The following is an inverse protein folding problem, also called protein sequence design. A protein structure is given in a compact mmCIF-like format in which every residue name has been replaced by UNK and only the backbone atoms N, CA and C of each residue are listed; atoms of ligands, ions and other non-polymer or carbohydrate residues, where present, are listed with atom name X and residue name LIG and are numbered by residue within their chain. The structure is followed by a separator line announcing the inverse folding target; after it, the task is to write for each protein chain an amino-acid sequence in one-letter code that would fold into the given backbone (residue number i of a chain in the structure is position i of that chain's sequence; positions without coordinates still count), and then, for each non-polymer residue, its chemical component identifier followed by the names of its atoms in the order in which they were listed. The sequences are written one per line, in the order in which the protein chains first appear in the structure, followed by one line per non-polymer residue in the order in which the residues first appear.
data_IF_253530939211
#
_entry.id   IF_253530939211
#
_cell.length_a   1.000
_cell.length_b   1.000
_cell.length_c   1.000
_cell.angle_alpha   90.00
_cell.angle_beta   90.00
_cell.angle_gamma   90.00
#
_symmetry.space_group_name_H-M   'P 1'
#
loop_
_entity.id
_entity.type
_entity.pdbx_description
1 polymer ?
#
# COMPACT_ATOMS: atom_id res chain seq x y z
N UNK A 1 26.30 -3.14 5.10
CA UNK A 1 26.51 -2.06 4.20
C UNK A 1 25.02 -1.18 4.38
N UNK A 2 25.39 0.09 4.88
CA UNK A 2 24.11 0.82 4.66
C UNK A 2 24.88 2.28 3.68
N UNK A 3 23.47 2.63 2.75
CA UNK A 3 24.07 3.46 1.43
C UNK A 3 22.70 4.52 1.82
N UNK A 4 23.80 5.72 2.18
CA UNK A 4 22.75 7.02 2.00
C UNK A 4 22.48 7.87 1.05
N UNK A 5 21.73 8.50 0.98
CA UNK A 5 21.76 9.64 -0.13
C UNK A 5 22.00 11.25 1.13
N UNK A 6 22.60 12.17 0.58
CA UNK A 6 22.32 13.42 1.04
C UNK A 6 20.99 14.30 1.29
N UNK A 7 20.84 15.32 1.97
CA UNK A 7 19.59 15.74 1.85
C UNK A 7 18.90 16.62 0.99
N UNK A 8 20.33 17.24 0.16
CA UNK A 8 20.07 17.82 -1.08
C UNK A 8 20.14 16.76 -2.88
N UNK A 9 20.06 16.04 -2.67
CA UNK A 9 19.94 14.48 -3.37
C UNK A 9 18.51 14.09 -3.73
N UNK A 10 17.69 14.49 -2.72
CA UNK A 10 16.35 14.16 -2.23
C UNK A 10 15.44 14.09 -3.53
N UNK A 11 14.38 13.95 -4.19
CA UNK A 11 13.56 13.68 -5.34
C UNK A 11 13.51 14.92 -5.76
N UNK A 12 13.76 15.73 -7.42
CA UNK A 12 12.53 17.47 -6.77
C UNK A 12 11.30 16.78 -7.41
N UNK A 13 11.36 15.55 -7.95
CA UNK A 13 10.08 15.13 -8.56
C UNK A 13 10.00 13.86 -8.67
N UNK A 14 8.18 13.61 -8.69
CA UNK A 14 7.93 12.34 -8.79
C UNK A 14 7.53 11.43 -10.17
N UNK A 15 7.93 10.23 -9.96
CA UNK A 15 7.50 9.83 -11.57
C UNK A 15 6.23 9.15 -11.33
N UNK A 16 5.59 9.51 -12.46
CA UNK A 16 4.39 8.78 -13.19
C UNK A 16 4.01 7.77 -14.10
N UNK A 17 4.20 6.61 -14.06
CA UNK A 17 4.18 5.33 -14.48
C UNK A 17 2.80 5.99 -16.06
N UNK A 18 1.78 6.34 -15.69
CA UNK A 18 0.46 6.54 -16.64
C UNK A 18 1.30 7.13 -17.59
N UNK A 19 2.78 8.02 -17.71
CA UNK A 19 3.33 8.47 -19.01
C UNK A 19 3.92 7.09 -19.91
N UNK A 20 4.35 6.17 -19.75
CA UNK A 20 5.23 4.99 -19.95
C UNK A 20 4.47 3.55 -19.91
N UNK A 21 2.80 3.56 -19.51
CA UNK A 21 2.24 1.84 -19.81
C UNK A 21 2.25 1.88 -21.24
N UNK A 22 1.84 0.70 -21.04
CA UNK A 22 2.15 -0.54 -22.69
C UNK A 22 1.01 -0.21 -23.03
N UNK A 23 0.22 0.18 -22.83
CA UNK A 23 -1.61 0.23 -23.21
C UNK A 23 -1.91 1.64 -22.15
N UNK A 24 -3.23 1.97 -23.10
CA UNK A 24 -3.96 3.37 -22.38
C UNK A 24 -4.59 2.53 -20.69
N UNK A 25 -4.73 2.86 -19.73
CA UNK A 25 -5.26 2.54 -18.57
C UNK A 25 -6.78 2.77 -18.91
N UNK A 26 -7.81 1.96 -18.69
CA UNK A 26 -8.99 2.18 -18.44
C UNK A 26 -9.42 3.04 -17.33
N UNK A 27 -10.44 3.90 -18.22
CA UNK A 27 -10.94 5.12 -16.93
C UNK A 27 -11.95 4.38 -15.96
N UNK A 28 -11.82 5.54 -14.83
CA UNK A 28 -12.64 5.27 -14.10
C UNK A 28 -14.44 5.20 -14.73
N UNK A 29 -15.58 4.12 -14.45
CA UNK A 29 -16.69 4.40 -14.72
C UNK A 29 -17.64 4.72 -13.71
N UNK A 30 -18.59 5.45 -14.65
CA UNK A 30 -19.45 5.84 -13.37
C UNK A 30 -20.68 4.86 -12.98
N UNK A 31 -20.96 4.55 -11.87
CA UNK A 31 -21.81 2.92 -11.86
C UNK A 31 -23.08 2.87 -12.37
N UNK A 32 -23.81 3.68 -12.25
CA UNK A 32 -24.94 4.42 -12.86
C UNK A 32 -24.83 4.15 -14.83
N UNK A 33 -23.93 4.93 -15.13
CA UNK A 33 -24.11 5.30 -16.18
C UNK A 33 -23.48 4.83 -17.30
N UNK A 34 -22.03 3.84 -16.56
CA UNK A 34 -21.26 2.79 -17.42
C UNK A 34 -20.16 4.17 -18.08
N UNK A 35 -20.21 5.03 -18.20
CA UNK A 35 -19.44 5.66 -18.72
C UNK A 35 -18.43 6.36 -18.04
N UNK A 36 -16.95 7.16 -18.55
CA UNK A 36 -16.07 7.56 -17.80
C UNK A 36 -16.76 8.83 -17.10
N UNK A 37 -16.15 9.04 -15.79
CA UNK A 37 -16.48 9.78 -14.69
C UNK A 37 -15.52 10.96 -14.95
N UNK A 38 -16.19 12.40 -15.08
CA UNK A 38 -15.42 13.45 -15.27
C UNK A 38 -14.58 13.76 -14.22
N UNK A 39 -13.00 14.26 -14.14
CA UNK A 39 -12.57 14.61 -12.85
C UNK A 39 -12.70 15.40 -11.93
N UNK A 40 -13.57 16.28 -12.98
CA UNK A 40 -14.22 17.54 -11.81
C UNK A 40 -15.37 17.19 -10.69
N UNK A 41 -16.03 16.09 -11.21
CA UNK A 41 -16.95 15.45 -10.18
C UNK A 41 -16.38 14.65 -8.81
N UNK A 42 -15.69 14.82 -9.04
CA UNK A 42 -14.26 13.89 -8.00
C UNK A 42 -13.60 15.09 -7.09
N UNK A 43 -13.77 16.38 -7.30
CA UNK A 43 -12.95 17.21 -6.66
C UNK A 43 -14.09 17.90 -5.30
N UNK A 44 -15.14 17.12 -5.53
CA UNK A 44 -15.92 17.27 -4.71
C UNK A 44 -15.61 15.84 -2.86
N UNK A 45 -15.12 15.39 -3.33
CA UNK A 45 -14.63 14.32 -2.38
C UNK A 45 -13.19 13.97 -2.06
N UNK A 46 -12.41 14.52 -3.04
CA UNK A 46 -10.82 14.57 -3.12
C UNK A 46 -9.99 16.01 -3.27
N UNK A 47 -9.05 16.31 -2.54
CA UNK A 47 -8.09 17.69 -3.15
C UNK A 47 -7.81 17.34 -4.62
N UNK A 48 -8.44 18.63 -4.95
CA UNK A 48 -8.27 19.09 -6.34
C UNK A 48 -6.89 18.74 -6.88
N UNK A 49 -5.72 19.72 -6.14
CA UNK A 49 -4.27 18.62 -6.78
C UNK A 49 -3.98 16.93 -6.98
N UNK A 50 -4.85 16.36 -6.20
CA UNK A 50 -4.62 15.33 -6.15
C UNK A 50 -5.37 14.57 -7.63
N UNK A 51 -6.79 15.48 -7.14
CA UNK A 51 -8.07 14.81 -8.88
C UNK A 51 -6.68 15.00 -10.09
N UNK A 52 -5.69 16.24 -10.08
CA UNK A 52 -5.09 16.51 -11.71
C UNK A 52 -4.07 15.30 -11.53
N UNK A 53 -3.27 15.14 -10.12
CA UNK A 53 -2.67 14.19 -10.69
C UNK A 53 -3.17 12.62 -11.01
N UNK A 54 -4.14 12.79 -10.45
CA UNK A 54 -4.83 11.29 -11.07
C UNK A 54 -5.01 11.19 -12.18
N UNK A 55 -5.43 11.80 -13.14
CA UNK A 55 -5.35 11.79 -14.74
C UNK A 55 -3.84 12.66 -15.27
N UNK A 56 -2.93 12.81 -14.38
CA UNK A 56 -1.69 13.71 -15.68
C UNK A 56 -1.02 12.55 -16.19
N UNK A 57 -0.79 12.93 -17.51
CA UNK A 57 -0.13 12.42 -18.48
C UNK A 57 1.49 12.77 -18.27
N UNK A 58 1.65 14.05 -17.38
CA UNK A 58 3.12 14.18 -17.36
C UNK A 58 3.91 13.13 -16.76
N UNK A 59 4.81 12.85 -17.43
CA UNK A 59 5.97 12.18 -16.83
C UNK A 59 6.86 12.10 -15.04
N UNK A 60 7.16 13.62 -15.28
CA UNK A 60 7.53 14.14 -14.12
C UNK A 60 6.88 15.32 -13.39
N UNK A 61 6.00 14.77 -11.80
CA UNK A 61 5.69 15.70 -11.49
C UNK A 61 6.45 16.40 -10.49
N UNK A 62 6.29 17.95 -10.89
CA UNK A 62 7.38 18.56 -9.58
C UNK A 62 6.79 18.18 -8.11
N UNK A 63 8.35 18.14 -7.20
CA UNK A 63 7.28 17.82 -5.48
C UNK A 63 7.86 19.47 -5.26
N UNK A 64 6.80 20.18 -4.23
CA UNK A 64 7.00 21.42 -3.61
C UNK A 64 8.11 21.41 -2.56
N UNK A 65 8.64 22.41 -2.78
CA UNK A 65 9.30 22.57 -1.35
C UNK A 65 9.30 22.05 -0.52
N UNK A 66 7.77 22.72 0.19
CA UNK A 66 7.59 22.34 1.36
C UNK A 66 7.01 21.23 1.14
N UNK A 67 7.27 20.15 0.89
CA UNK A 67 7.02 18.69 0.88
C UNK A 67 7.89 18.28 1.14
N UNK A 68 9.11 18.70 0.20
CA UNK A 68 10.62 17.80 0.63
C UNK A 68 11.22 18.53 1.89
N UNK A 69 10.48 19.45 2.49
CA UNK A 69 10.96 19.73 3.78
C UNK A 69 10.59 19.22 5.07
N UNK A 70 9.10 18.90 4.70
CA UNK A 70 8.40 17.98 5.29
C UNK A 70 8.74 16.37 5.45
N UNK A 71 9.51 15.87 3.94
CA UNK A 71 10.22 14.56 3.37
C UNK A 71 11.51 14.61 4.42
N UNK A 72 11.79 15.88 4.59
CA UNK A 72 13.26 15.57 5.39
C UNK A 72 13.22 15.52 7.29
N UNK A 73 12.16 16.39 7.77
CA UNK A 73 11.80 16.30 8.66
C UNK A 73 10.91 15.20 9.48
N UNK A 74 10.75 13.84 8.67
CA UNK A 74 9.71 12.80 8.41
C UNK A 74 11.28 11.56 8.35
N UNK A 75 12.03 11.64 7.78
CA UNK A 75 13.67 11.38 8.14
C UNK A 75 14.01 10.60 6.64
N UNK A 76 13.48 11.48 5.70
CA UNK A 76 13.70 11.08 4.09
C UNK A 76 15.33 12.09 3.84
N UNK A 77 15.95 11.42 3.03
CA UNK A 77 16.53 10.21 2.22
C UNK A 77 16.38 9.17 3.42
N UNK A 78 15.46 7.65 2.78
CA UNK A 78 15.58 6.99 3.70
C UNK A 78 16.80 5.02 2.97
N UNK A 79 17.48 5.16 4.01
CA UNK A 79 18.66 4.42 3.27
C UNK A 79 18.24 2.91 2.90
N UNK A 80 19.35 2.96 2.20
CA UNK A 80 19.18 1.61 1.39
C UNK A 80 20.01 0.55 2.04
N UNK A 81 19.42 -0.76 2.79
CA UNK A 81 20.54 -1.28 3.37
C UNK A 81 20.74 -3.15 2.38
N UNK A 82 22.32 -3.43 3.14
CA UNK A 82 22.29 -4.82 2.64
C UNK A 82 22.01 -5.69 3.36
N UNK A 83 21.13 -6.78 3.45
CA UNK A 83 20.75 -7.75 4.63
C UNK A 83 22.29 -8.94 4.40
N UNK A 84 23.41 -8.44 4.55
CA UNK A 84 24.87 -9.43 4.70
C UNK A 84 24.67 -10.72 5.94
N UNK A 85 23.86 -10.59 6.74
CA UNK A 85 23.96 -11.89 7.74
C UNK A 85 22.57 -12.71 7.52
N UNK A 86 21.65 -11.94 6.50
CA UNK A 86 20.78 -12.87 5.95
C UNK A 86 20.88 -13.79 4.80
N UNK A 87 22.37 -13.41 3.49
CA UNK A 87 23.18 -14.00 3.20
C UNK A 87 24.27 -14.86 3.53
N UNK A 88 24.81 -14.61 4.32
CA UNK A 88 25.32 -15.76 4.93
C UNK A 88 24.73 -16.86 5.24
N UNK A 89 23.61 -16.79 6.43
CA UNK A 89 22.96 -17.27 7.06
C UNK A 89 22.08 -18.07 5.67
N UNK A 90 21.77 -17.72 4.45
CA UNK A 90 21.01 -18.27 3.19
C UNK A 90 22.39 -19.50 2.78
N UNK A 91 23.54 -18.94 3.06
CA UNK A 91 24.38 -19.78 1.95
C UNK A 91 24.45 -19.06 0.72
N UNK A 92 23.75 -18.02 0.46
CA UNK A 92 23.32 -17.73 -0.83
C UNK A 92 24.58 -16.83 -2.07
N UNK A 93 25.19 -16.58 -2.98
CA UNK A 93 25.72 -15.79 -3.85
C UNK A 93 24.64 -14.76 -4.28
N UNK A 94 23.79 -14.80 -4.41
CA UNK A 94 23.05 -13.34 -4.42
C UNK A 94 23.05 -12.40 -3.03
N UNK A 95 23.08 -11.15 -3.33
CA UNK A 95 22.81 -9.61 -2.51
C UNK A 95 21.47 -9.05 -2.41
N UNK A 96 21.30 -9.24 -1.30
CA UNK A 96 19.72 -8.96 -0.57
C UNK A 96 19.74 -7.40 -0.50
N UNK A 97 19.44 -6.81 -1.54
CA UNK A 97 19.22 -5.11 -0.28
C UNK A 97 17.89 -4.60 -0.18
N UNK A 98 17.36 -4.03 0.91
CA UNK A 98 16.16 -3.66 1.31
C UNK A 98 16.12 -2.34 1.44
N UNK A 99 15.05 -1.57 1.24
CA UNK A 99 14.77 0.22 1.31
C UNK A 99 13.94 0.36 2.52
N UNK A 100 14.64 1.24 3.55
CA UNK A 100 14.03 1.25 4.98
C UNK A 100 12.99 2.25 4.81
N UNK A 101 11.86 1.83 4.48
CA UNK A 101 10.15 2.88 4.76
C UNK A 101 9.84 2.90 6.57
N UNK A 102 10.53 1.61 6.76
CA UNK A 102 10.16 1.91 8.41
C UNK A 102 10.75 2.95 9.32
N UNK A 103 11.72 4.10 9.18
CA UNK A 103 12.41 4.41 9.84
C UNK A 103 11.27 5.97 9.73
N UNK A 104 10.41 5.90 8.63
CA UNK A 104 9.70 7.31 8.98
C UNK A 104 9.05 7.33 10.82
N UNK A 105 8.11 8.27 10.73
CA UNK A 105 7.85 8.67 12.14
C UNK A 105 6.80 7.92 12.79
N UNK A 106 6.02 7.19 11.60
CA UNK A 106 4.63 6.66 11.57
C UNK A 106 5.05 4.83 11.34
N UNK A 107 6.32 5.07 11.24
CA UNK A 107 6.73 3.47 11.03
C UNK A 107 6.23 2.81 9.10
N UNK A 108 6.01 3.26 8.88
CA UNK A 108 5.74 2.79 7.10
C UNK A 108 6.15 3.84 6.02
N UNK A 109 6.45 3.45 4.99
CA UNK A 109 5.80 3.93 3.62
C UNK A 109 4.81 5.08 3.18
N UNK A 110 3.41 4.55 4.05
CA UNK A 110 2.10 5.86 3.74
C UNK A 110 2.34 6.67 3.83
N UNK A 111 3.39 7.36 5.18
CA UNK A 111 4.13 8.86 5.38
C UNK A 111 4.55 9.73 3.70
N UNK A 112 4.68 8.93 2.86
CA UNK A 112 5.45 9.73 1.87
C UNK A 112 4.15 10.32 1.04
N UNK A 113 3.00 9.65 0.91
CA UNK A 113 1.23 10.61 0.54
C UNK A 113 0.39 10.99 1.66
N UNK A 114 1.04 10.71 2.46
CA UNK A 114 0.02 11.28 3.26
C UNK A 114 0.76 12.78 3.63
N UNK A 115 1.93 12.77 3.65
CA UNK A 115 2.59 14.12 3.79
C UNK A 115 1.80 15.30 2.85
N UNK A 116 1.83 14.58 1.24
CA UNK A 116 1.65 15.41 0.23
C UNK A 116 0.16 15.31 -0.21
N UNK A 117 -0.98 14.71 0.72
CA UNK A 117 -2.38 14.48 0.34
C UNK A 117 -2.46 15.74 1.66
N UNK A 118 -1.94 16.10 2.84
CA UNK A 118 -2.38 17.11 3.58
C UNK A 118 -1.61 17.97 3.04
N UNK A 119 -0.75 17.94 2.75
CA UNK A 119 -0.22 19.30 1.97
C UNK A 119 -1.40 20.45 1.04
N UNK A 120 -1.52 19.01 0.41
CA UNK A 120 -2.32 20.07 -0.98
C UNK A 120 -3.66 20.41 -0.41
N UNK A 121 -4.51 19.62 0.79
CA UNK A 121 -5.16 20.13 1.63
C UNK A 121 -5.65 21.08 2.26
N UNK A 122 -4.26 21.50 2.89
CA UNK A 122 -3.69 22.75 3.54
C UNK A 122 -4.07 24.03 2.68
N UNK A 123 -3.66 23.79 1.49
CA UNK A 123 -2.73 24.88 0.52
C UNK A 123 -4.86 25.21 -0.39
N UNK A 124 -5.62 24.32 -0.86
CA UNK A 124 -6.71 24.30 -0.89
C UNK A 124 -7.57 24.41 0.17
N UNK A 125 -7.01 25.25 1.53
CA UNK A 125 -7.99 25.70 2.64
C UNK A 125 -9.17 24.81 3.24
N UNK A 126 -8.97 23.70 3.32
CA UNK A 126 -9.68 22.55 3.49
C UNK A 126 -9.33 22.54 5.13
N UNK A 127 -10.35 22.01 6.21
CA UNK A 127 -10.34 22.17 7.10
C UNK A 127 -9.55 21.29 8.65
N UNK A 128 -10.55 19.96 7.46
CA UNK A 128 -10.85 18.63 7.66
C UNK A 128 -10.88 17.36 6.83
N UNK A 129 -9.54 16.44 7.44
CA UNK A 129 -10.19 14.93 6.81
C UNK A 129 -10.34 14.08 7.06
N UNK A 130 -10.86 13.07 6.23
CA UNK A 130 -11.60 12.19 6.81
C UNK A 130 -10.67 10.49 5.60
N UNK A 131 -10.50 9.91 6.68
CA UNK A 131 -10.51 8.46 6.10
C UNK A 131 -10.50 7.12 6.45
N UNK A 132 -10.39 6.07 5.94
CA UNK A 132 -9.86 4.72 5.83
C UNK A 132 -8.66 4.46 6.84
N UNK A 133 -8.49 3.11 7.89
CA UNK A 133 -7.34 2.57 7.77
C UNK A 133 -7.62 1.27 8.39
N UNK A 134 -7.26 0.38 7.43
CA UNK A 134 -6.87 -1.29 7.92
C UNK A 134 -6.42 -1.56 9.01
N UNK A 135 -5.16 -1.73 9.06
CA UNK A 135 -4.45 -2.28 10.19
C UNK A 135 -3.51 -1.04 10.91
N UNK A 136 -4.08 0.03 10.75
CA UNK A 136 -3.93 1.52 11.11
C UNK A 136 -2.41 2.14 10.74
N UNK A 137 -1.66 1.75 10.05
CA UNK A 137 -0.72 2.22 9.31
C UNK A 137 -1.33 3.13 8.22
N UNK A 138 -1.79 3.58 7.66
CA UNK A 138 -1.93 4.45 6.89
C UNK A 138 -3.20 5.89 7.75
N UNK A 139 -3.97 5.64 8.55
CA UNK A 139 -4.37 5.94 9.94
C UNK A 139 -3.48 6.70 10.59
N UNK A 140 -2.15 6.31 11.00
CA UNK A 140 -1.38 7.16 11.86
C UNK A 140 -0.17 7.46 10.73
N UNK A 141 0.26 7.45 9.36
CA UNK A 141 0.44 8.12 8.43
C UNK A 141 -0.14 10.01 8.76
N UNK A 142 -1.38 9.67 7.91
CA UNK A 142 -2.32 10.73 7.85
C UNK A 142 -2.50 11.74 9.00
N UNK A 143 -2.76 10.71 10.21
CA UNK A 143 -3.08 11.51 11.42
C UNK A 143 -1.79 12.38 12.00
N UNK A 144 -0.20 11.75 11.73
CA UNK A 144 1.00 12.74 11.65
C UNK A 144 1.06 13.60 10.67
N UNK A 145 0.52 13.34 9.81
CA UNK A 145 0.59 14.32 8.33
C UNK A 145 -0.64 15.86 8.58
N UNK A 146 -1.70 15.29 9.15
CA UNK A 146 -3.15 16.11 9.21
C UNK A 146 -1.98 17.28 10.62
N UNK A 147 -1.67 16.90 11.96
CA UNK A 147 -0.66 17.53 12.62
C UNK A 147 0.45 18.72 12.40
N UNK A 148 1.00 18.19 11.16
CA UNK A 148 2.21 18.79 10.29
C UNK A 148 1.34 19.73 9.41
N UNK A 149 0.19 20.06 9.46
CA UNK A 149 -0.33 20.93 8.44
C UNK A 149 -1.57 21.34 9.48
N UNK A 150 -1.91 21.49 10.39
CA UNK A 150 -2.58 21.69 11.03
C UNK A 150 -4.45 21.52 10.98
N UNK A 151 -4.61 20.42 10.68
CA UNK A 151 -5.45 19.93 9.92
C UNK A 151 -6.27 18.89 11.06
N UNK A 152 -7.67 19.03 11.28
CA UNK A 152 -8.60 18.02 11.74
C UNK A 152 -8.78 16.78 10.79
N UNK A 153 -8.85 15.46 11.74
CA UNK A 153 -8.68 14.43 11.04
C UNK A 153 -9.71 13.22 11.69
N UNK A 154 -10.29 12.68 11.15
CA UNK A 154 -11.59 11.23 11.26
C UNK A 154 -11.01 9.81 10.82
N UNK A 155 -10.86 9.31 11.37
CA UNK A 155 -9.96 7.88 10.43
C UNK A 155 -11.65 6.88 11.26
N UNK A 156 -11.70 6.56 10.48
CA UNK A 156 -12.86 4.84 10.23
C UNK A 156 -11.99 3.69 10.31
N UNK A 157 -11.21 2.92 11.30
CA UNK A 157 -10.39 1.92 11.43
C UNK A 157 -11.84 0.63 11.83
N UNK A 158 -10.95 -0.62 10.66
CA UNK A 158 -11.77 -1.54 10.69
C UNK A 158 -11.85 -2.44 12.34
N UNK A 159 -13.23 -2.26 12.44
CA UNK A 159 -13.20 -3.25 13.94
C UNK A 159 -12.34 -4.13 14.34
N UNK A 160 -11.54 -5.22 13.88
CA UNK A 160 -10.85 -6.12 14.01
C UNK A 160 -9.85 -5.17 14.60
N UNK A 161 -9.17 -4.91 13.64
CA UNK A 161 -8.26 -3.82 13.91
C UNK A 161 -7.54 -3.20 15.10
N UNK A 162 -9.03 -2.50 15.34
CA UNK A 162 -8.93 -1.40 16.59
C UNK A 162 -9.07 -2.22 17.31
N UNK A 163 -9.64 -3.00 17.58
CA UNK A 163 -9.15 -4.40 19.28
C UNK A 163 -8.20 -4.86 19.45
N UNK A 164 -7.77 -5.11 18.23
CA UNK A 164 -6.01 -6.22 17.98
C UNK A 164 -5.18 -5.14 18.63
N UNK A 165 -4.71 -4.19 17.88
CA UNK A 165 -3.78 -2.91 17.59
C UNK A 165 -4.02 -1.57 18.26
N UNK A 166 -4.33 -1.44 19.53
CA UNK A 166 -4.58 -0.67 20.78
C UNK A 166 -3.28 0.34 20.04
N UNK A 167 -2.15 0.25 20.68
CA UNK A 167 -1.19 0.94 20.08
C UNK A 167 -1.29 1.95 19.13
N UNK A 168 -1.91 1.27 17.92
CA UNK A 168 -2.30 2.21 16.81
C UNK A 168 -2.96 3.65 17.11
N UNK A 169 -3.92 3.02 17.57
CA UNK A 169 -4.81 3.80 17.90
C UNK A 169 -4.23 5.16 19.06
N UNK A 170 -3.55 4.34 20.21
CA UNK A 170 -3.06 5.80 21.05
C UNK A 170 -1.93 6.89 20.02
N UNK A 171 -1.28 6.00 19.58
CA UNK A 171 -0.78 6.76 18.46
C UNK A 171 -1.09 8.11 17.63
N UNK A 172 -2.50 7.39 16.78
CA UNK A 172 -3.35 8.20 16.16
C UNK A 172 -3.98 9.40 16.77
N UNK A 173 -4.64 8.77 18.18
CA UNK A 173 -4.84 10.01 19.42
C UNK A 173 -4.03 11.07 19.75
N UNK A 174 -2.56 11.04 19.90
CA UNK A 174 -1.30 11.59 19.71
C UNK A 174 -1.17 12.26 18.78
N UNK A 175 -1.62 12.25 17.86
CA UNK A 175 -1.54 13.22 16.68
C UNK A 175 -2.49 14.15 16.32
N UNK A 176 -3.83 14.08 17.18
CA UNK A 176 -5.08 14.65 17.52
C UNK A 176 -6.29 14.03 16.91
N UNK A 177 -5.89 12.75 16.42
CA UNK A 177 -6.50 12.37 15.58
C UNK A 177 -7.95 11.41 16.19
N UNK A 178 -9.29 12.16 15.83
CA UNK A 178 -10.67 11.10 16.30
C UNK A 178 -10.65 9.91 15.28
N UNK A 179 -11.24 8.39 16.40
CA UNK A 179 -11.08 7.47 15.95
C UNK A 179 -12.26 6.48 16.11
N UNK A 180 -12.96 6.18 15.03
CA UNK A 180 -13.91 5.13 15.29
C UNK A 180 -13.89 3.88 14.91
N UNK A 181 -14.19 2.92 15.43
CA UNK A 181 -14.37 1.27 14.50
C UNK A 181 -15.40 1.25 13.60
N UNK A 182 -15.11 0.71 12.79
CA UNK A 182 -15.22 0.78 11.48
C UNK A 182 -16.60 -0.90 11.40
N UNK A 183 -17.33 -1.18 11.02
CA UNK A 183 -18.57 -0.10 11.17
C UNK A 183 -18.98 0.55 12.42
N UNK A 184 -19.61 1.96 12.43
CA UNK A 184 -19.92 2.64 13.43
C UNK A 184 -21.40 2.88 13.51
N UNK A 185 -21.65 3.84 14.19
CA UNK A 185 -22.90 4.49 15.18
C UNK A 185 -23.06 5.80 14.30
N UNK A 186 -22.21 6.17 13.90
CA UNK A 186 -21.73 7.62 13.05
C UNK A 186 -22.04 7.78 11.87
N UNK A 187 -22.31 6.97 11.09
CA UNK A 187 -22.80 6.67 9.87
C UNK A 187 -24.17 5.95 9.31
N UNK A 188 -24.53 6.31 8.25
CA UNK A 188 -25.88 5.40 7.85
C UNK A 188 -25.91 4.18 7.56
N UNK A 189 -24.60 4.35 6.60
CA UNK A 189 -23.87 3.06 6.01
C UNK A 189 -23.19 1.99 7.57
N UNK A 190 -22.54 2.23 8.70
CA UNK A 190 -21.77 1.91 9.46
C UNK A 190 -23.23 1.73 10.82
N UNK A 191 -24.43 2.30 10.50
CA UNK A 191 -25.55 1.42 11.22
C UNK A 191 -26.20 0.31 10.49
N UNK A 192 -26.29 0.74 8.92
CA UNK A 192 -26.66 -0.56 8.13
C UNK A 192 -26.35 -1.51 8.52
N UNK A 193 -24.83 -2.28 8.34
CA UNK A 193 -23.99 -3.15 9.12
C UNK A 193 -24.13 -3.77 10.30
N UNK A 194 -24.38 -2.53 11.21
CA UNK A 194 -24.41 -3.24 12.70
C UNK A 194 -25.84 -3.60 13.20
N UNK A 195 -26.96 -3.29 11.94
CA UNK A 195 -28.31 -3.36 12.23
C UNK A 195 -28.31 -5.50 11.89
N UNK A 196 -27.55 -5.83 10.80
CA UNK A 196 -27.21 -6.76 10.56
C UNK A 196 -26.42 -7.79 11.20
N UNK A 197 -25.81 -6.87 11.61
CA UNK A 197 -24.94 -7.75 12.77
C UNK A 197 -23.98 -6.96 13.75
N UNK A 198 -24.27 -7.22 14.75
CA UNK A 198 -23.87 -6.20 15.79
C UNK A 198 -22.62 -6.05 16.22
N UNK A 199 -22.04 -7.57 16.63
CA UNK A 199 -20.60 -7.81 16.25
C UNK A 199 -19.89 -7.67 14.73
N UNK A 200 -19.77 -7.48 13.82
CA UNK A 200 -20.06 -7.27 12.75
C UNK A 200 -17.81 -6.85 12.65
N UNK A 201 -17.15 -7.68 12.34
CA UNK A 201 -15.57 -7.34 12.26
C UNK A 201 -15.16 -6.10 11.66
N UNK A 202 -15.66 -5.44 10.61
CA UNK A 202 -15.60 -4.66 9.76
C UNK A 202 -14.78 -5.45 8.63
N UNK A 203 -14.43 -4.37 7.48
CA UNK A 203 -13.71 -4.51 6.35
C UNK A 203 -13.30 -3.54 5.87
N UNK A 204 -11.87 -3.28 4.97
CA UNK A 204 -11.77 -2.22 4.51
C UNK A 204 -12.56 -1.36 3.59
N UNK A 205 -12.99 -1.90 2.75
CA UNK A 205 -14.47 -1.35 2.11
C UNK A 205 -15.30 -1.06 2.37
N UNK A 206 -15.47 -1.26 3.83
CA UNK A 206 -17.01 -1.04 4.87
C UNK A 206 -16.38 0.31 5.16
N UNK A 207 -15.00 0.99 5.77
CA UNK A 207 -14.60 1.63 6.81
C UNK A 207 -14.35 2.70 5.32
N UNK A 208 -13.70 2.59 4.24
CA UNK A 208 -13.78 3.35 3.25
C UNK A 208 -15.67 4.08 2.55
N UNK A 209 -16.54 3.29 2.56
CA UNK A 209 -17.68 3.77 2.49
C UNK A 209 -17.98 4.58 3.51
N UNK A 210 -17.96 4.70 5.07
CA UNK A 210 -18.22 5.44 5.50
C UNK A 210 -17.50 6.69 5.98
N UNK A 211 -15.77 6.90 5.86
CA UNK A 211 -15.08 7.94 5.75
C UNK A 211 -16.03 8.57 4.65
N UNK A 212 -16.32 8.23 3.28
CA UNK A 212 -16.94 8.71 2.00
C UNK A 212 -17.99 9.46 2.32
N UNK A 213 -18.90 8.68 3.13
CA UNK A 213 -20.51 9.35 3.92
C UNK A 213 -20.19 10.53 5.04
N UNK A 214 -19.10 11.09 5.64
CA UNK A 214 -18.88 11.32 6.25
C UNK A 214 -18.02 12.58 5.48
N UNK A 215 -17.12 12.34 4.71
CA UNK A 215 -16.69 13.39 3.86
C UNK A 215 -18.15 14.23 3.27
N UNK A 216 -19.19 13.44 2.62
CA UNK A 216 -20.22 14.30 2.07
C UNK A 216 -20.72 14.60 2.49
N UNK A 217 -21.03 14.66 3.98
CA UNK A 217 -21.97 15.10 4.90
C UNK A 217 -21.63 16.30 5.47
N UNK A 218 -19.99 16.78 5.63
CA UNK A 218 -19.28 17.63 6.29
C UNK A 218 -19.07 18.64 5.29
N UNK A 219 -18.82 20.15 5.74
CA UNK A 219 -18.76 21.20 4.62
C UNK A 219 -17.33 21.06 4.81
N UNK A 220 -16.25 21.35 4.43
CA UNK A 220 -15.19 22.08 3.98
C UNK A 220 -14.04 20.35 4.36
N UNK A 221 -14.32 19.30 3.87
CA UNK A 221 -13.85 17.86 4.03
C UNK A 221 -13.55 17.71 3.09
N UNK A 222 -12.28 16.93 3.22
CA UNK A 222 -11.81 16.19 1.80
C UNK A 222 -11.66 14.08 2.63
N UNK A 223 -11.72 13.78 0.87
CA UNK A 223 -11.46 12.40 1.78
C UNK A 223 -10.09 11.80 1.11
N UNK A 224 -9.02 11.43 2.39
CA UNK A 224 -7.73 10.84 1.74
C UNK A 224 -7.70 9.58 1.62
N UNK A 225 -7.15 8.91 0.61
CA UNK A 225 -6.60 7.37 0.96
C UNK A 225 -5.37 6.51 0.45
N UNK A 226 -4.94 6.31 1.11
CA UNK A 226 -3.73 5.18 1.12
C UNK A 226 -2.91 4.17 0.12
N UNK A 227 -3.95 4.06 -0.54
CA UNK A 227 -3.47 3.32 -1.71
C UNK A 227 -4.20 3.05 -3.33
N UNK A 228 -3.98 2.20 -3.84
CA UNK A 228 -5.27 2.47 -5.64
C UNK A 228 -4.68 3.71 -6.31
N UNK A 229 -5.27 4.40 -5.93
CA UNK A 229 -5.14 5.44 -6.95
C UNK A 229 -3.83 5.99 -7.18
N UNK A 230 -3.78 6.42 -8.61
CA UNK A 230 -2.64 6.84 -9.71
C UNK A 230 -2.23 7.87 -8.61
N UNK A 231 -2.37 9.12 -8.49
CA UNK A 231 -1.80 10.14 -7.55
C UNK A 231 -0.99 9.67 -6.05
N UNK A 232 -1.72 8.55 -5.36
CA UNK A 232 -0.86 7.77 -4.06
C UNK A 232 -0.05 7.22 -4.25
N UNK A 233 0.50 6.11 -5.81
CA UNK A 233 1.11 5.60 -6.45
C UNK A 233 2.13 6.26 -6.59
N UNK A 234 1.77 7.31 -7.55
CA UNK A 234 2.81 8.59 -8.07
C UNK A 234 3.91 9.15 -7.08
N UNK A 235 2.57 9.87 -5.39
CA UNK A 235 3.12 10.04 -4.40
C UNK A 235 5.07 8.78 -3.48
N UNK A 236 4.22 7.86 -4.14
CA UNK A 236 5.12 6.64 -3.77
C UNK A 236 6.67 6.71 -4.11
N UNK A 237 6.73 7.17 -5.49
CA UNK A 237 8.06 6.85 -6.19
C UNK A 237 9.17 7.50 -5.56
N UNK A 238 9.43 8.42 -4.76
CA UNK A 238 10.08 8.92 -4.15
C UNK A 238 10.78 7.51 -3.22
N UNK A 239 10.18 6.76 -3.30
CA UNK A 239 11.11 5.40 -2.74
C UNK A 239 12.06 4.76 -3.47
N UNK A 240 11.42 4.45 -4.92
CA UNK A 240 12.38 4.03 -5.99
C UNK A 240 13.17 5.22 -6.51
N UNK A 241 12.82 6.51 -6.69
CA UNK A 241 13.74 7.42 -7.49
C UNK A 241 14.87 7.38 -6.21
N UNK A 242 14.82 7.69 -4.91
CA UNK A 242 15.98 7.51 -3.93
C UNK A 242 16.72 6.19 -4.12
N UNK A 243 16.70 4.88 -4.46
CA UNK A 243 16.70 3.49 -4.72
C UNK A 243 17.79 3.96 -5.62
N UNK A 244 17.41 3.85 -6.65
CA UNK A 244 18.18 4.19 -8.11
C UNK A 244 19.46 5.22 -7.61
N UNK A 245 19.66 6.13 -7.23
CA UNK A 245 20.28 6.88 -6.92
C UNK A 245 21.70 6.07 -5.61
N UNK A 246 20.98 5.87 -4.91
CA UNK A 246 21.64 4.52 -4.07
C UNK A 246 22.31 3.49 -4.43
N UNK A 247 22.02 3.13 -5.38
CA UNK A 247 22.42 1.98 -6.52
C UNK A 247 23.51 2.57 -7.09
N UNK A 248 23.27 3.80 -7.79
CA UNK A 248 24.26 4.36 -8.63
C UNK A 248 25.75 4.71 -7.62
N UNK A 249 25.49 4.73 -6.62
CA UNK A 249 26.04 4.99 -5.72
C UNK A 249 27.65 3.50 -5.53
N UNK A 250 26.63 2.81 -5.76
CA UNK A 250 27.66 1.53 -5.21
C UNK A 250 27.61 0.02 -6.74
N UNK A 251 27.66 1.30 -7.55
CA UNK A 251 27.83 0.62 -8.78
C UNK A 251 26.83 -0.91 -9.42
N UNK A 252 25.62 -0.82 -8.96
CA UNK A 252 25.20 -2.06 -8.45
C UNK A 252 23.79 -1.45 -8.86
N UNK A 253 22.93 -2.70 -9.54
CA UNK A 253 21.02 -2.80 -10.02
C UNK A 253 20.52 -3.85 -10.34
N UNK A 254 19.48 -4.06 -9.69
CA UNK A 254 18.37 -5.14 -9.16
C UNK A 254 18.10 -6.11 -10.14
N UNK A 255 18.53 -6.76 -10.26
CA UNK A 255 17.75 -8.27 -10.99
C UNK A 255 16.43 -8.14 -10.75
N UNK A 256 16.17 -7.73 -9.50
CA UNK A 256 14.61 -8.47 -9.14
C UNK A 256 14.40 -7.20 -8.14
N UNK A 257 13.24 -6.76 -8.35
CA UNK A 257 12.58 -5.82 -7.34
C UNK A 257 11.28 -6.61 -6.81
N UNK A 258 11.22 -6.40 -5.53
CA UNK A 258 9.72 -7.27 -4.76
C UNK A 258 9.18 -6.09 -4.20
N UNK A 259 8.01 -6.52 -3.64
CA UNK A 259 7.23 -5.38 -2.95
C UNK A 259 6.04 -6.47 -2.29
N UNK A 260 5.46 -6.31 -1.51
CA UNK A 260 3.89 -6.78 -0.91
C UNK A 260 2.80 -5.46 -1.72
N UNK A 261 1.52 -6.23 -1.86
CA UNK A 261 0.72 -5.63 -2.53
C UNK A 261 -0.33 -5.95 -1.23
N UNK A 262 -1.27 -4.60 -1.25
CA UNK A 262 -2.38 -4.56 -0.71
C UNK A 262 -3.29 -4.09 -1.94
N UNK A 263 -3.52 -2.84 -1.88
CA UNK A 263 -3.76 -1.80 -2.76
C UNK A 263 -2.74 -1.92 -4.08
N UNK A 264 -1.46 -1.68 -3.73
CA UNK A 264 -0.50 -1.75 -4.26
C UNK A 264 0.85 -0.17 -4.42
N UNK A 265 0.02 0.30 -3.17
CA UNK A 265 1.00 1.69 -3.51
C UNK A 265 2.63 1.40 -2.79
N UNK A 266 3.02 0.37 -2.08
CA UNK A 266 4.15 -0.22 -1.28
C UNK A 266 4.85 -0.37 -3.01
N UNK A 267 4.54 -1.61 -4.08
CA UNK A 267 4.93 -2.26 -4.57
C UNK A 267 5.18 -0.98 -5.82
N UNK A 268 4.05 -0.33 -5.88
CA UNK A 268 4.56 1.04 -6.80
C UNK A 268 5.30 2.05 -6.35
N UNK A 269 5.40 2.45 -5.16
CA UNK A 269 6.35 3.13 -4.82
C UNK A 269 8.32 2.69 -5.27
N UNK A 270 8.15 1.15 -4.81
CA UNK A 270 9.90 0.60 -5.36
C UNK A 270 10.04 0.29 -6.32
N UNK A 271 8.98 -0.21 -7.14
CA UNK A 271 9.06 -0.60 -8.42
C UNK A 271 9.20 0.44 -9.60
N UNK A 272 7.77 1.14 -9.84
CA UNK A 272 7.75 1.71 -10.70
C UNK A 272 8.73 2.68 -11.70
N UNK A 273 9.87 3.69 -10.47
CA UNK A 273 11.21 4.44 -11.37
C UNK A 273 11.92 3.14 -12.33
N UNK A 274 12.04 1.52 -11.52
CA UNK A 274 12.69 0.78 -12.41
C UNK A 274 11.80 0.01 -13.46
N UNK A 275 10.66 -0.34 -13.31
CA UNK A 275 9.55 -0.64 -14.31
C UNK A 275 10.00 0.76 -15.36
N UNK A 276 10.25 1.94 -15.44
CA UNK A 276 10.29 2.70 -16.39
C UNK A 276 11.64 2.43 -17.44
N UNK A 277 12.75 2.13 -16.50
CA UNK A 277 13.93 1.63 -17.10
C UNK A 277 13.54 0.35 -18.22
N UNK A 278 12.73 -0.81 -16.97
CA UNK A 278 12.41 -2.13 -18.45
C UNK A 278 11.62 -1.53 -19.54
N UNK A 279 10.66 -0.61 -19.13
CA UNK A 279 9.92 -0.37 -20.78
C UNK A 279 10.19 0.66 -21.70
N UNK A 280 11.29 1.69 -21.11
CA UNK A 280 12.15 2.18 -22.16
C UNK A 280 13.34 2.24 -22.80
N UNK A 281 14.52 1.38 -21.75
CA UNK A 281 15.93 0.93 -21.85
C UNK A 281 16.00 -0.39 -22.03
N UNK A 282 14.79 -2.00 -21.89
CA UNK A 282 14.78 -2.67 -21.93
C UNK A 282 15.56 -3.78 -21.17
N UNK A 283 15.79 -3.07 -19.42
CA UNK A 283 16.76 -3.79 -18.72
C UNK A 283 16.00 -4.89 -18.46
N UNK A 284 16.51 -6.09 -17.99
CA UNK A 284 16.41 -7.66 -17.35
C UNK A 284 15.52 -7.83 -16.71
N UNK A 285 15.42 -6.34 -15.53
CA UNK A 285 14.92 -6.43 -13.92
C UNK A 285 13.75 -7.46 -14.14
N UNK A 286 13.66 -8.22 -13.18
CA UNK A 286 12.36 -8.89 -12.53
C UNK A 286 11.82 -8.18 -11.56
N UNK A 287 9.99 -7.68 -11.82
CA UNK A 287 9.27 -7.29 -10.90
C UNK A 287 8.58 -8.31 -9.92
N UNK A 288 8.17 -8.16 -8.87
CA UNK A 288 7.30 -9.71 -8.36
C UNK A 288 6.91 -8.78 -7.15
N UNK A 289 5.54 -8.86 -7.13
CA UNK A 289 4.03 -8.52 -6.50
C UNK A 289 3.92 -9.24 -5.59
N UNK A 290 4.17 -9.20 -4.32
CA UNK A 290 3.60 -10.38 -3.44
C UNK A 290 2.33 -9.95 -2.54
N UNK A 291 1.60 -10.92 -2.18
CA UNK A 291 0.18 -11.04 -1.59
C UNK A 291 0.37 -11.99 -0.38
N UNK A 292 -1.18 -11.96 0.27
CA UNK A 292 -1.69 -13.23 1.28
C UNK A 292 -2.36 -13.89 0.11
N UNK A 293 -2.18 -15.36 0.59
CA UNK A 293 -2.63 -16.82 0.13
C UNK A 293 -4.81 -16.23 0.47
N UNK A 294 -4.90 -15.49 1.54
CA UNK A 294 -6.17 -15.19 2.21
C UNK A 294 -6.86 -14.35 1.42
N UNK A 295 -6.08 -13.04 0.47
CA UNK A 295 -6.46 -12.15 -0.22
C UNK A 295 -5.85 -11.73 -1.83
N UNK A 296 -6.21 -13.09 -2.56
CA UNK A 296 -5.63 -13.29 -3.42
C UNK A 296 -5.70 -12.58 -5.33
N UNK A 297 -6.10 -11.52 -5.10
CA UNK A 297 -6.42 -10.64 -5.99
C UNK A 297 -5.64 -10.81 -7.13
N UNK A 298 -4.43 -10.71 -7.06
CA UNK A 298 -3.64 -10.59 -8.54
C UNK A 298 -3.88 -12.11 -9.00
N UNK A 299 -3.68 -13.17 -8.00
CA UNK A 299 -2.47 -14.65 -8.36
C UNK A 299 -4.21 -15.03 -8.75
N UNK A 300 -5.88 -15.00 -8.16
CA UNK A 300 -6.60 -15.83 -8.17
C UNK A 300 -7.68 -14.67 -8.57
N UNK A 301 -7.95 -13.52 -8.44
CA UNK A 301 -8.70 -12.47 -8.85
C UNK A 301 -9.18 -12.39 -10.47
N UNK A 302 -10.10 -11.49 -10.78
CA UNK A 302 -10.56 -11.37 -12.42
C UNK A 302 -10.47 -9.99 -12.49
N UNK A 303 -9.72 -9.98 -13.97
CA UNK A 303 -9.31 -8.24 -14.44
C UNK A 303 -10.77 -8.05 -14.82
N UNK A 304 -11.65 -7.43 -13.57
CA UNK A 304 -12.84 -6.20 -14.03
C UNK A 304 -13.07 -5.00 -13.97
N UNK A 305 -14.26 -4.40 -13.94
CA UNK A 305 -14.50 -3.38 -13.63
C UNK A 305 -15.55 -3.75 -11.90
N UNK A 306 -14.86 -2.82 -10.99
CA UNK A 306 -15.15 -3.38 -9.80
C UNK A 306 -15.32 -1.77 -8.39
N UNK A 307 -16.14 -1.97 -7.51
CA UNK A 307 -16.21 -0.71 -6.57
C UNK A 307 -15.01 -0.84 -5.93
N UNK A 308 -14.64 0.53 -5.60
CA UNK A 308 -13.70 0.50 -4.30
C UNK A 308 -13.63 0.06 -2.93
N UNK A 309 -15.02 0.40 -2.72
CA UNK A 309 -15.55 0.04 -1.34
C UNK A 309 -17.31 -0.53 -1.33
N UNK A 310 -17.45 -1.17 0.00
CA UNK A 310 -18.41 -2.00 -0.53
C UNK A 310 -19.46 -2.12 -0.48
N UNK A 311 -19.66 -0.60 0.21
CA UNK A 311 -21.13 0.19 -0.11
C UNK A 311 -21.31 0.59 -1.17
N UNK A 312 -20.51 0.53 -2.53
CA UNK A 312 -20.86 0.86 -3.78
C UNK A 312 -21.28 2.69 -3.92
N UNK A 313 -20.09 3.62 -3.46
CA UNK A 313 -19.92 4.34 -3.15
C UNK A 313 -18.86 5.12 -4.07
N UNK A 314 -18.23 4.50 -4.37
CA UNK A 314 -16.86 5.00 -5.13
C UNK A 314 -17.29 4.38 -7.01
N UNK A 315 -16.65 5.02 -7.83
CA UNK A 315 -16.26 4.69 -8.88
C UNK A 315 -16.11 3.03 -9.36
N UNK A 316 -16.43 2.85 -10.45
CA UNK A 316 -15.70 1.34 -11.09
C UNK A 316 -14.34 1.54 -11.54
N UNK A 317 -13.48 0.91 -11.20
CA UNK A 317 -12.07 0.55 -11.56
C UNK A 317 -11.71 -0.82 -12.10
N UNK A 318 -11.30 -0.49 -13.11
CA UNK A 318 -10.70 -1.49 -13.88
C UNK A 318 -9.60 -2.07 -13.24
N UNK A 319 -9.69 -3.16 -12.51
CA UNK A 319 -8.68 -3.91 -11.30
C UNK A 319 -8.66 -5.67 -11.69
N UNK A 320 -7.70 -6.07 -11.19
CA UNK A 320 -7.58 -7.50 -10.47
C UNK A 320 -8.51 -7.37 -9.07
N UNK A 321 -9.52 -8.14 -9.05
CA UNK A 321 -10.58 -8.34 -8.07
C UNK A 321 -10.84 -9.60 -7.54
N UNK A 322 -11.25 -9.77 -6.04
CA UNK A 322 -11.84 -10.91 -5.59
C UNK A 322 -13.46 -10.83 -5.82
N UNK A 323 -13.67 -9.55 -6.12
CA UNK A 323 -15.33 -8.65 -5.44
C UNK A 323 -15.35 -7.71 -4.05
N UNK A 324 -15.86 -6.41 -4.53
CA UNK A 324 -15.94 -5.58 -3.40
C UNK A 324 -16.69 -5.99 -1.70
N UNK A 325 -17.76 -7.24 -2.12
CA UNK A 325 -18.29 -7.99 -1.27
C UNK A 325 -17.65 -9.07 -0.55
N UNK A 326 -16.14 -9.00 -0.80
CA UNK A 326 -15.51 -10.75 -0.31
C UNK A 326 -15.11 -9.60 0.79
N UNK A 327 -14.91 -10.63 2.40
CA UNK A 327 -14.30 -10.60 3.56
C UNK A 327 -13.75 -11.42 3.53
N UNK A 328 -12.28 -10.49 3.96
CA UNK A 328 -11.00 -11.16 4.05
C UNK A 328 -11.04 -11.83 5.77
N UNK A 329 -10.29 -12.41 5.90
CA UNK A 329 -10.39 -13.36 7.06
C UNK A 329 -9.00 -12.46 7.90
N UNK A 330 -9.08 -12.51 9.15
CA UNK A 330 -8.35 -11.41 9.96
C UNK A 330 -6.81 -11.93 10.13
N UNK A 331 -6.08 -11.82 9.20
CA UNK A 331 -4.52 -12.07 8.93
C UNK A 331 -4.12 -11.01 9.59
N UNK A 332 -3.07 -11.41 10.36
CA UNK A 332 -2.86 -10.09 11.00
C UNK A 332 -1.92 -9.23 10.03
N UNK A 333 -1.43 -9.40 8.36
CA UNK A 333 -1.10 -8.12 7.73
C UNK A 333 -2.51 -7.77 7.43
N UNK A 334 -3.44 -6.74 7.88
CA UNK A 334 -4.02 -6.18 7.93
C UNK A 334 -4.38 -5.36 6.76
N UNK A 335 -2.59 -4.76 6.66
CA UNK A 335 -2.41 -3.49 5.53
C UNK A 335 -2.72 -4.21 4.01
N UNK A 336 -2.73 -5.67 4.17
CA UNK A 336 -3.29 -6.54 2.76
C UNK A 336 -4.39 -7.14 2.65
N UNK A 337 -5.32 -6.57 3.26
CA UNK A 337 -6.67 -6.97 3.37
C UNK A 337 -7.80 -6.49 2.75
N UNK A 338 -7.16 -6.23 1.32
CA UNK A 338 -7.99 -5.34 0.48
C UNK A 338 -8.46 -6.02 -1.20
N UNK A 339 -9.67 -6.09 -1.62
CA UNK A 339 -10.25 -6.86 -2.65
C UNK A 339 -9.68 -6.71 -3.92
N UNK A 340 -9.24 -5.51 -4.08
CA UNK A 340 -9.04 -5.20 -5.19
C UNK A 340 -6.90 -5.00 -5.77
N UNK A 341 -6.49 -4.15 -6.87
CA UNK A 341 -5.31 -4.02 -6.93
C UNK A 341 -5.42 -2.94 -7.75
N UNK A 342 -4.59 -1.72 -7.94
CA UNK A 342 -4.40 -0.29 -8.29
C UNK A 342 -4.24 -1.07 -10.02
N UNK A 343 -5.45 0.19 -10.64
CA UNK A 343 -5.27 -0.15 -12.20
C UNK A 343 -4.20 -0.49 -12.98
N UNK A 344 -3.33 0.65 -12.23
CA UNK A 344 -1.73 0.71 -13.09
C UNK A 344 -0.99 -0.51 -13.05
N UNK A 345 -1.31 -0.93 -11.74
CA UNK A 345 -0.55 -2.05 -11.19
C UNK A 345 -1.70 -2.91 -11.51
N UNK A 346 -2.75 -3.56 -12.07
CA UNK A 346 -3.48 -4.21 -12.45
C UNK A 346 -3.34 -4.68 -14.22
N UNK A 347 -3.08 -3.44 -15.12
CA UNK A 347 -2.32 -3.59 -16.37
C UNK A 347 -0.98 -4.23 -15.95
N UNK A 348 -0.14 -3.90 -15.69
CA UNK A 348 1.06 -4.32 -15.11
C UNK A 348 1.44 -5.77 -15.16
N UNK A 349 0.22 -6.30 -14.65
CA UNK A 349 0.56 -7.82 -13.85
C UNK A 349 -0.47 -8.47 -15.40
N UNK A 350 -0.97 -7.53 -16.33
CA UNK A 350 -2.14 -8.24 -16.95
C UNK A 350 -1.37 -8.22 -18.46
N UNK A 351 -0.58 -7.54 -18.56
CA UNK A 351 0.53 -7.36 -19.84
C UNK A 351 1.99 -7.98 -19.50
N UNK A 352 2.33 -8.69 -18.48
CA UNK A 352 3.19 -9.35 -18.14
C UNK A 352 4.57 -9.37 -18.01
N UNK A 353 4.33 -7.84 -17.07
CA UNK A 353 5.35 -6.80 -16.77
C UNK A 353 5.60 -6.98 -15.46
N UNK A 354 4.88 -7.76 -14.74
CA UNK A 354 5.20 -7.92 -13.17
C UNK A 354 4.67 -9.47 -12.81
N UNK A 355 5.39 -9.94 -12.28
CA UNK A 355 5.11 -11.40 -11.80
C UNK A 355 4.49 -11.54 -10.02
N UNK A 356 3.54 -12.46 -9.97
CA UNK A 356 2.97 -12.28 -9.05
C UNK A 356 2.96 -13.20 -8.14
N UNK A 357 3.05 -13.26 -6.46
CA UNK A 357 2.86 -14.39 -5.75
C UNK A 357 2.29 -14.43 -4.87
N UNK A 358 1.79 -15.58 -3.93
CA UNK A 358 0.92 -15.39 -2.75
C UNK A 358 1.59 -16.36 -1.72
N UNK A 359 1.50 -16.38 -0.14
CA UNK A 359 2.06 -16.61 0.75
C UNK A 359 1.18 -16.69 1.71
N UNK A 360 0.90 -17.88 2.65
CA UNK A 360 0.59 -18.20 3.50
C UNK A 360 1.00 -17.41 5.02
N UNK A 361 -0.25 -17.43 5.98
CA UNK A 361 0.64 -16.07 7.34
C UNK A 361 2.11 -16.92 7.87
N UNK A 362 1.67 -18.34 8.26
CA UNK A 362 2.77 -19.27 8.50
C UNK A 362 4.17 -19.07 8.06
N UNK A 363 4.22 -18.92 6.87
CA UNK A 363 5.49 -19.00 6.08
C UNK A 363 6.23 -17.78 6.20
N UNK A 364 5.38 -16.19 6.20
CA UNK A 364 5.62 -15.47 6.15
C UNK A 364 6.22 -14.60 7.68
N UNK A 365 5.58 -15.46 8.53
CA UNK A 365 6.19 -15.19 10.14
C UNK A 365 7.61 -15.96 9.81
N UNK A 366 7.28 -16.61 9.66
CA UNK A 366 8.75 -18.01 9.59
C UNK A 366 10.21 -16.86 9.22
N UNK A 367 9.78 -16.13 7.85
CA UNK A 367 10.48 -15.80 6.52
C UNK A 367 10.84 -14.39 8.03
N UNK A 368 9.86 -13.76 8.09
CA UNK A 368 10.19 -12.27 9.30
C UNK A 368 11.16 -12.90 10.67
N UNK A 369 10.76 -13.76 11.22
CA UNK A 369 11.36 -14.67 12.40
C UNK A 369 12.76 -14.30 11.83
N UNK A 370 13.50 -15.32 10.71
CA UNK A 370 14.90 -15.91 10.53
C UNK A 370 15.37 -13.99 10.05
N UNK A 371 14.32 -13.09 9.73
CA UNK A 371 15.15 -11.84 8.85
C UNK A 371 15.79 -10.97 10.00
N UNK A 372 14.67 -11.00 11.30
CA UNK A 372 14.80 -10.68 12.53
C UNK A 372 15.89 -10.73 12.75
N UNK A 373 16.16 -12.45 13.09
CA UNK A 373 17.37 -12.60 13.99
C UNK A 373 18.56 -12.91 13.00
N UNK A 374 18.27 -12.42 11.55
CA UNK A 374 20.02 -12.09 10.97
C UNK A 374 20.09 -10.53 11.18
N UNK A 375 19.46 -9.77 10.75
CA UNK A 375 19.49 -8.92 10.46
C UNK A 375 19.08 -7.20 12.21
N UNK A 376 18.51 -7.72 12.61
CA UNK A 376 18.24 -7.29 14.11
C UNK A 376 16.38 -6.28 13.73
N UNK A 377 16.21 -6.69 13.09
CA UNK A 377 14.90 -5.53 12.34
C UNK A 377 13.77 -6.61 12.28
N UNK A 378 12.67 -5.79 12.97
CA UNK A 378 11.21 -6.29 13.30
C UNK A 378 10.39 -6.44 11.98
N UNK A 379 9.80 -6.86 10.83
CA UNK A 379 9.36 -6.49 9.68
C UNK A 379 8.11 -6.68 10.46
N UNK A 380 7.23 -5.54 9.45
CA UNK A 380 5.72 -5.30 9.56
C UNK A 380 5.11 -7.17 9.26
N UNK A 381 3.87 -7.86 9.58
CA UNK A 381 3.48 -8.66 8.77
C UNK A 381 3.19 -8.84 7.30
N UNK A 382 2.89 -7.41 6.72
CA UNK A 382 2.75 -6.82 5.64
C UNK A 382 4.47 -7.03 4.88
N UNK A 383 5.38 -6.71 5.71
CA UNK A 383 6.34 -6.42 4.92
C UNK A 383 6.91 -7.82 4.91
N UNK A 384 7.16 -8.97 5.79
CA UNK A 384 6.93 -9.98 5.80
C UNK A 384 7.22 -10.95 4.68
N UNK A 385 5.97 -10.28 3.74
CA UNK A 385 5.79 -11.04 2.44
C UNK A 385 6.36 -10.88 1.34
N UNK A 386 7.12 -9.68 1.89
CA UNK A 386 8.24 -9.21 0.35
C UNK A 386 9.59 -10.30 0.99
N UNK A 387 9.77 -10.31 2.38
CA UNK A 387 11.40 -10.74 3.16
C UNK A 387 10.72 -12.51 2.47
N UNK A 388 9.61 -12.96 2.85
CA UNK A 388 9.48 -14.49 2.10
C UNK A 388 10.34 -14.41 0.81
N UNK A 389 9.58 -13.90 -0.22
CA UNK A 389 9.83 -13.82 -1.19
C UNK A 389 11.27 -13.50 -1.66
N UNK A 390 12.15 -12.50 -1.01
CA UNK A 390 13.51 -12.09 -1.19
C UNK A 390 14.21 -13.66 -0.95
N UNK A 391 13.89 -14.25 -0.15
CA UNK A 391 14.64 -15.33 0.63
C UNK A 391 14.24 -16.56 -0.49
N UNK A 392 13.47 -16.75 -1.39
CA UNK A 392 12.94 -17.90 -1.81
C UNK A 392 13.73 -17.32 -3.32
N UNK A 393 13.79 -16.24 -3.63
CA UNK A 393 14.59 -16.01 -4.68
C UNK A 393 16.87 -15.77 -4.22
N UNK A 394 16.79 -15.73 -3.43
CA UNK A 394 18.35 -16.15 -2.73
C UNK A 394 18.57 -17.27 -2.69
N UNK A 395 17.09 -18.44 -2.08
CA UNK A 395 17.52 -20.03 -2.54
C UNK A 395 17.53 -20.02 -3.95
N UNK A 396 17.05 -19.56 -4.77
CA UNK A 396 16.71 -19.87 -5.83
C UNK A 396 18.22 -19.84 -6.82
N UNK A 397 18.91 -18.37 -6.17
CA UNK A 397 20.17 -17.94 -7.39
C UNK A 397 21.04 -19.01 -6.28
N UNK A 398 21.05 -19.63 -5.50
CA UNK A 398 21.91 -20.31 -4.71
C UNK A 398 22.09 -22.08 -5.37
N UNK A 399 20.82 -22.29 -5.59
CA UNK A 399 20.32 -23.61 -6.44
C UNK A 399 21.03 -23.88 -7.58
N UNK A 400 20.79 -22.51 -8.67
CA UNK A 400 21.18 -22.19 -9.88
C UNK A 400 22.46 -21.77 -10.31
N UNK A 401 23.51 -21.51 -9.01
CA UNK A 401 24.73 -20.97 -8.87
C UNK A 401 25.14 -19.76 -9.43
N UNK A 402 23.98 -18.81 -9.35
CA UNK A 402 23.87 -17.61 -10.42
C UNK A 402 23.96 -16.47 -8.95
N UNK A 403 24.30 -15.50 -9.12
CA UNK A 403 25.12 -13.94 -8.61
C UNK A 403 23.43 -13.28 -9.22
N UNK A 404 22.65 -12.58 -7.97
CA UNK A 404 21.67 -11.85 -8.27
C UNK A 404 21.37 -10.57 -7.32
N UNK A 405 21.07 -9.60 -7.95
CA UNK A 405 20.75 -8.52 -6.82
C UNK A 405 19.80 -8.72 -7.04
N UNK A 406 18.69 -8.47 -5.37
CA UNK A 406 17.40 -8.63 -5.07
C UNK A 406 17.27 -7.64 -4.46
N UNK A 407 15.99 -6.73 -4.50
CA UNK A 407 15.88 -5.71 -3.97
C UNK A 407 14.73 -5.72 -3.02
N UNK A 408 14.30 -5.35 -2.07
CA UNK A 408 13.19 -5.31 -1.47
C UNK A 408 12.68 -4.21 -0.62
N UNK A 409 11.60 -3.70 -0.64
CA UNK A 409 10.85 -2.45 0.06
C UNK A 409 10.44 -2.69 1.47
N UNK A 410 11.42 -2.65 2.47
CA UNK A 410 10.88 -2.97 3.93
C UNK A 410 10.15 -1.73 4.24
N UNK A 411 8.77 -2.19 3.95
CA UNK A 411 7.26 -0.90 3.69
C UNK A 411 7.27 -0.76 5.62
N UNK A 412 7.28 -1.44 6.79
CA UNK A 412 7.42 -0.86 7.84
C UNK A 412 7.44 -1.57 8.23
N UNK A 413 7.69 -1.11 9.72
CA UNK A 413 8.40 -2.47 11.23
C UNK A 413 7.40 -2.86 12.00
N UNK A 414 7.63 -4.00 12.21
CA UNK A 414 6.45 -4.89 13.58
C UNK A 414 6.46 -4.41 14.68
N UNK A 415 6.58 -3.57 15.30
CA UNK A 415 6.52 -3.50 16.97
C UNK A 415 5.02 -2.90 17.32
N UNK A 416 4.45 -2.46 15.72
CA UNK A 416 3.00 -2.12 16.98
C UNK A 416 2.55 -3.78 16.48
N UNK A 417 3.29 -4.81 16.01
CA UNK A 417 2.07 -5.52 15.62
C UNK A 417 3.23 -6.95 16.32
N UNK A 418 3.49 -6.84 17.25
CA UNK A 418 4.44 -8.08 18.32
C UNK A 418 3.39 -9.28 19.20
N UNK A 419 2.45 -8.77 19.15
CA UNK A 419 1.09 -9.62 19.48
C UNK A 419 0.88 -10.61 18.81
N UNK A 420 1.17 -10.17 17.16
CA UNK A 420 0.91 -11.27 16.07
C UNK A 420 2.20 -11.96 16.11
N UNK A 421 3.18 -11.62 16.58
CA UNK A 421 4.68 -12.18 16.82
C UNK A 421 4.62 -13.51 17.79
N UNK A 422 3.97 -12.84 18.90
CA UNK A 422 3.60 -13.57 20.07
C UNK A 422 2.51 -14.85 20.03
N UNK A 423 1.73 -14.80 18.94
CA UNK A 423 0.95 -15.70 18.49
C UNK A 423 1.48 -16.76 17.60
N UNK A 424 2.33 -15.98 17.02
CA UNK A 424 2.93 -17.26 16.12
C UNK A 424 4.42 -18.16 16.85
N UNK A 425 4.73 -17.35 18.03
CA UNK A 425 5.80 -18.29 18.64
C UNK A 425 5.36 -18.98 19.50
N UNK A 426 4.22 -18.88 19.83
CA UNK A 426 3.57 -19.67 20.96
C UNK A 426 2.41 -20.80 19.82
N UNK A 427 2.50 -21.04 18.48
CA UNK A 427 1.98 -21.69 18.09
C UNK A 427 0.51 -22.06 17.89
N UNK A 428 -0.17 -20.62 18.02
CA UNK A 428 -1.43 -19.70 17.94
C UNK A 428 -1.79 -19.71 16.60
N UNK A 429 -0.68 -19.05 16.04
CA UNK A 429 -1.19 -18.62 14.27
C UNK A 429 -1.47 -19.64 13.30
N UNK A 430 -2.94 -19.65 12.46
CA UNK A 430 -3.10 -20.71 11.36
C UNK A 430 -3.15 -19.94 10.19
N UNK A 431 -2.95 -20.68 9.12
CA UNK A 431 -2.95 -20.75 7.99
C UNK A 431 -4.88 -20.02 7.32
N UNK A 432 -5.00 -19.20 6.96
CA UNK A 432 -6.45 -19.39 6.56
C UNK A 432 -6.40 -19.97 4.84
N UNK A 433 -6.51 -20.84 4.88
CA UNK A 433 -7.51 -21.58 3.29
C UNK A 433 -8.26 -21.15 2.65
N UNK A 434 -7.62 -20.28 1.58
CA UNK A 434 -9.18 -19.59 0.79
C UNK A 434 -10.07 -20.78 0.46
N UNK A 435 -11.02 -20.58 0.40
CA UNK A 435 -12.52 -21.36 0.43
C UNK A 435 -12.65 -21.21 -1.15
N UNK A 436 -12.44 -21.52 -2.33
CA UNK A 436 -12.48 -21.03 -3.68
C UNK A 436 -13.98 -20.49 -4.30
N UNK A 437 -14.89 -21.19 -3.51
CA UNK A 437 -16.11 -20.58 -3.62
C UNK A 437 -17.03 -19.15 -3.31
N UNK A 438 -16.17 -19.27 -2.02
CA UNK A 438 -16.46 -17.36 -1.49
C UNK A 438 -15.67 -16.60 -2.87
N UNK A 439 -14.55 -16.52 -3.25
CA UNK A 439 -14.18 -15.80 -4.23
C UNK A 439 -15.28 -15.52 -5.43
N UNK A 440 -15.67 -16.84 -5.74
CA UNK A 440 -16.67 -16.98 -7.16
C UNK A 440 -18.09 -17.00 -6.79
N UNK A 441 -18.47 -16.60 -5.73
CA UNK A 441 -19.48 -15.86 -5.25
C UNK A 441 -19.57 -14.73 -5.26
N UNK A 442 -18.27 -13.54 -4.84
CA UNK A 442 -18.15 -12.56 -4.51
C UNK A 442 -17.92 -11.95 -6.13
N UNK A 443 -16.94 -12.52 -6.95
CA UNK A 443 -16.83 -12.23 -8.61
C UNK A 443 -18.35 -12.40 -9.36
N UNK A 444 -18.45 -13.09 -8.85
CA UNK A 444 -20.47 -13.23 -9.87
C UNK A 444 -20.97 -12.09 -9.68
N UNK A 445 -21.02 -11.18 -8.21
CA UNK A 445 -21.55 -9.85 -8.68
C UNK A 445 -20.93 -9.23 -9.29
N UNK A 446 -19.71 -8.94 -9.37
CA UNK A 446 -18.77 -8.13 -10.09
C UNK A 446 -19.03 -8.37 -11.90
N UNK A 447 -19.47 -9.31 -12.21
CA UNK A 447 -19.60 -10.05 -13.46
C UNK A 447 -20.78 -9.90 -13.92
N UNK A 448 -21.87 -9.64 -13.41
CA UNK A 448 -22.91 -9.71 -13.53
C UNK A 448 -23.58 -8.69 -13.81
N UNK A 449 -22.83 -7.21 -13.48
CA UNK A 449 -23.10 -5.99 -13.81
C UNK A 449 -22.40 -4.92 -14.88
N UNK A 450 -21.59 -5.80 -15.44
CA UNK A 450 -20.73 -5.54 -16.92
C UNK A 450 -21.56 -6.10 -18.34
#
# INVERSE_FOLDING_TARGET
MKILLDIDEIPKYWYNILADLPKVLPPPLNPQTKTPVNPDDLKRIFIEECVKQEVSTERYIKIPEEIREVYIKAGRPTPLQRATKLEEILGTPAKIFFKREDVSPTGSHKTNTAIAQAYYAHKEGVERLTTETGAGQWGSALAYSAAMFNLKITIYMTRSSYLQKPYRKILMELFGAEIFPSPSNNTSIGKKFLKKDPNHPGSLGIAISEALEDCLTHENTKYCLGSVLNHVLLHQTVIGLETKKQFEKIDEYPDIVIGCVGGGSNFAGISYPFLHDKIKKNTETEFIAVEPTAVPSLTKGVYAYDYGDTGEMTPLLKMFTIGHTYRPPPIHAGGLRYHGAAPSLSLLVKEGLVKVRAYGQLEVFEAAKLFAKAEGLVPAPETAHAVKAAIDEAIKAKREGKEKVILFNFSGHGFFDLQAYREYLEGKLTNYNLVEDKIMESVKTVISDL
#
